data_IF_256134198996
#
_entry.id   IF_256134198996
#
_cell.length_a   1.000
_cell.length_b   1.000
_cell.length_c   1.000
_cell.angle_alpha   90.00
_cell.angle_beta   90.00
_cell.angle_gamma   90.00
#
_symmetry.space_group_name_H-M   'P 1'
#
loop_
_entity.id
_entity.type
_entity.pdbx_description
1 polymer ?
#
# COMPACT_ATOMS: atom_id res chain seq x y z
N UNK A 1 24.86 -15.21 -7.57
CA UNK A 1 23.92 -16.36 -8.17
C UNK A 1 23.07 -15.82 -9.75
N UNK A 2 22.94 -16.39 -10.58
CA UNK A 2 21.71 -16.10 -11.11
C UNK A 2 20.15 -16.23 -10.83
N UNK A 3 19.30 -15.89 -11.51
CA UNK A 3 17.77 -16.26 -11.43
C UNK A 3 17.36 -15.61 -12.31
N UNK A 4 15.76 -16.28 -13.07
CA UNK A 4 14.89 -15.82 -14.13
C UNK A 4 14.30 -14.39 -14.03
N UNK A 5 13.74 -14.22 -12.47
CA UNK A 5 13.51 -13.35 -12.21
C UNK A 5 14.04 -12.42 -10.92
N UNK A 6 13.96 -11.05 -11.25
CA UNK A 6 14.84 -10.17 -10.15
C UNK A 6 13.27 -8.86 -9.94
N UNK A 7 13.10 -9.31 -8.87
CA UNK A 7 12.38 -7.67 -8.75
C UNK A 7 13.16 -6.54 -7.76
N UNK A 8 12.99 -5.23 -7.96
CA UNK A 8 13.69 -4.53 -7.24
C UNK A 8 12.81 -3.95 -6.51
N UNK A 9 12.79 -3.92 -5.27
CA UNK A 9 11.96 -3.13 -4.41
C UNK A 9 10.78 -4.15 -3.69
N UNK A 10 11.32 -4.32 -2.63
CA UNK A 10 9.99 -5.36 -1.78
C UNK A 10 8.89 -4.34 -0.55
N UNK A 11 8.70 -3.19 -1.39
CA UNK A 11 7.64 -3.15 -0.71
C UNK A 11 5.88 -3.66 -1.99
N UNK A 12 4.92 -2.66 -1.77
CA UNK A 12 3.37 -3.15 -1.85
C UNK A 12 3.66 -3.40 -2.96
N UNK A 13 4.20 -2.93 -4.22
CA UNK A 13 3.92 -3.60 -5.31
C UNK A 13 4.44 -4.75 -5.58
N UNK A 14 5.80 -4.66 -5.67
CA UNK A 14 6.88 -5.79 -5.42
C UNK A 14 6.58 -7.03 -5.08
N UNK A 15 5.94 -7.18 -3.74
CA UNK A 15 5.55 -7.99 -2.81
C UNK A 15 4.29 -8.34 -3.28
N UNK A 16 3.30 -7.59 -4.42
CA UNK A 16 2.27 -8.12 -4.67
C UNK A 16 2.24 -9.18 -5.70
N UNK A 17 3.68 -8.77 -6.58
CA UNK A 17 3.91 -9.11 -7.76
C UNK A 17 4.65 -10.68 -7.24
N UNK A 18 5.35 -10.69 -6.90
CA UNK A 18 6.20 -11.97 -6.52
C UNK A 18 4.93 -13.21 -5.57
N UNK A 19 3.93 -12.79 -5.17
CA UNK A 19 3.09 -13.36 -4.00
C UNK A 19 1.93 -13.99 -5.54
N UNK A 20 1.29 -12.85 -6.38
CA UNK A 20 0.30 -13.70 -7.18
C UNK A 20 1.62 -14.43 -8.10
N UNK A 21 2.52 -14.24 -8.92
CA UNK A 21 3.37 -15.05 -9.18
C UNK A 21 3.59 -16.28 -8.93
N UNK A 22 3.48 -16.61 -7.66
CA UNK A 22 3.70 -18.03 -6.62
C UNK A 22 2.46 -18.52 -6.62
N UNK A 23 0.99 -17.66 -6.79
CA UNK A 23 -0.10 -18.60 -6.14
C UNK A 23 -0.52 -19.02 -7.28
N UNK A 24 0.03 -18.60 -8.61
CA UNK A 24 -0.10 -19.24 -9.72
C UNK A 24 1.04 -19.92 -10.50
N UNK A 25 1.46 -20.14 -9.77
CA UNK A 25 2.62 -21.47 -10.27
C UNK A 25 3.49 -20.78 -10.97
N UNK A 26 3.86 -19.58 -11.38
CA UNK A 26 4.85 -19.16 -12.37
C UNK A 26 6.45 -19.82 -11.72
N UNK A 27 6.74 -19.67 -10.77
CA UNK A 27 7.72 -20.28 -10.12
C UNK A 27 8.39 -22.18 -10.53
N UNK A 28 7.55 -22.66 -10.66
CA UNK A 28 7.48 -24.23 -11.02
C UNK A 28 9.21 -24.66 -11.13
N UNK A 29 9.44 -23.88 -12.16
CA UNK A 29 10.70 -24.44 -13.02
C UNK A 29 11.75 -23.06 -13.23
N UNK A 30 11.00 -21.81 -12.48
CA UNK A 30 11.81 -20.51 -12.65
C UNK A 30 12.54 -19.99 -11.13
N UNK A 31 12.96 -18.80 -10.89
CA UNK A 31 14.28 -18.63 -9.53
C UNK A 31 13.68 -17.02 -9.80
N UNK A 32 13.40 -16.55 -8.50
CA UNK A 32 12.97 -15.33 -8.32
C UNK A 32 14.16 -14.72 -7.49
N UNK A 33 14.84 -13.70 -7.51
CA UNK A 33 15.31 -12.63 -6.35
C UNK A 33 14.63 -11.60 -6.09
N UNK A 34 14.26 -11.11 -4.51
CA UNK A 34 13.61 -9.83 -4.08
C UNK A 34 14.87 -9.20 -3.99
N UNK A 35 15.14 -7.79 -3.97
CA UNK A 35 15.98 -6.67 -3.52
C UNK A 35 14.80 -5.69 -3.15
N UNK A 36 15.29 -6.00 -1.49
CA UNK A 36 14.77 -5.10 -0.12
C UNK A 36 16.19 -4.76 0.74
N UNK A 37 16.42 -3.91 1.07
CA UNK A 37 17.35 -3.32 2.06
C UNK A 37 16.93 -3.22 3.02
N UNK A 38 15.17 -3.31 3.28
CA UNK A 38 14.73 -3.61 4.74
C UNK A 38 15.12 -4.79 5.57
N UNK A 39 15.63 -4.66 6.77
CA UNK A 39 15.44 -5.89 7.30
C UNK A 39 14.10 -6.27 8.34
N UNK A 40 13.56 -4.91 7.90
CA UNK A 40 12.26 -5.70 8.90
C UNK A 40 10.92 -5.13 8.40
N UNK A 41 10.05 -5.75 8.05
CA UNK A 41 8.46 -4.86 7.77
C UNK A 41 7.82 -4.88 8.98
N UNK A 42 7.76 -3.49 9.40
CA UNK A 42 6.78 -3.31 10.66
C UNK A 42 5.31 -2.73 9.66
N UNK A 43 4.76 -2.61 10.47
CA UNK A 43 3.11 -1.82 9.85
C UNK A 43 3.78 -0.42 9.96
N UNK A 44 4.28 -0.02 8.98
CA UNK A 44 4.52 1.68 8.24
C UNK A 44 3.95 2.11 7.71
N UNK A 45 2.91 1.43 7.02
CA UNK A 45 1.85 2.10 5.78
C UNK A 45 0.29 2.08 6.44
N UNK A 46 0.08 2.93 5.68
CA UNK A 46 -1.95 2.80 5.45
C UNK A 46 -1.78 2.87 3.80
N UNK A 47 -2.42 1.85 3.18
CA UNK A 47 -2.42 1.53 2.22
C UNK A 47 -4.05 1.48 2.04
N UNK A 48 -4.77 2.51 1.52
CA UNK A 48 -6.55 2.69 1.01
C UNK A 48 -6.37 2.69 -0.10
N UNK A 49 -7.82 2.08 -0.69
CA UNK A 49 -8.50 2.15 -1.88
C UNK A 49 -9.59 1.57 -2.35
N UNK A 50 -10.27 1.93 -3.26
CA UNK A 50 -11.40 1.68 -3.72
C UNK A 50 -11.29 0.36 -4.53
N UNK A 51 -12.08 -0.71 -3.55
CA UNK A 51 -12.36 -2.12 -3.99
C UNK A 51 -13.06 -2.38 -5.40
N UNK A 52 -12.33 -2.43 -6.40
CA UNK A 52 -13.12 -2.37 -7.81
C UNK A 52 -12.92 -3.40 -8.58
N UNK A 53 -12.27 -4.54 -7.93
CA UNK A 53 -11.72 -5.94 -8.15
C UNK A 53 -11.81 -7.13 -6.72
N UNK A 54 -11.99 -8.04 -6.79
CA UNK A 54 -11.52 -9.04 -5.75
C UNK A 54 -9.68 -9.43 -5.68
N UNK A 55 -8.95 -8.99 -4.98
CA UNK A 55 -8.04 -9.47 -4.95
C UNK A 55 -7.57 -10.50 -3.59
N UNK A 56 -6.35 -10.63 -3.20
CA UNK A 56 -6.40 -11.75 -2.18
C UNK A 56 -5.44 -11.88 -0.98
N UNK A 57 -6.02 -9.83 -0.80
CA UNK A 57 -5.65 -9.69 0.61
C UNK A 57 -6.61 -9.34 1.41
N UNK A 58 -8.00 -10.05 1.74
CA UNK A 58 -9.17 -9.34 2.17
C UNK A 58 -9.16 -9.97 3.37
N UNK A 59 -8.12 -10.60 3.89
CA UNK A 59 -8.01 -10.90 5.28
C UNK A 59 -6.77 -10.00 5.86
N UNK A 60 -6.14 -9.06 4.80
CA UNK A 60 -5.94 -8.21 5.47
C UNK A 60 -6.29 -6.86 5.79
N UNK A 61 -7.53 -6.34 5.29
CA UNK A 61 -8.32 -5.53 5.08
C UNK A 61 -8.41 -5.16 6.83
N UNK A 62 -7.85 -3.67 7.32
CA UNK A 62 -8.55 -3.56 8.69
C UNK A 62 -9.28 -2.68 8.75
N UNK A 63 -10.33 -2.48 7.61
CA UNK A 63 -11.47 -1.67 7.94
C UNK A 63 -11.81 -1.26 6.00
N UNK A 64 -13.17 -1.53 5.56
CA UNK A 64 -13.92 -0.74 4.39
C UNK A 64 -15.27 0.13 4.90
N UNK A 65 -15.51 0.94 4.10
CA UNK A 65 -16.56 1.78 4.35
C UNK A 65 -16.96 1.61 2.85
N UNK A 66 -18.58 2.29 3.31
CA UNK A 66 -19.33 2.44 1.90
C UNK A 66 -19.64 4.02 1.67
N UNK A 67 -19.54 4.98 3.09
CA UNK A 67 -19.79 6.36 3.42
C UNK A 67 -18.94 7.07 3.22
N UNK A 68 -18.60 8.20 2.26
CA UNK A 68 -17.21 9.36 2.50
C UNK A 68 -18.07 10.26 2.01
N UNK A 69 -17.21 11.62 3.00
CA UNK A 69 -17.90 13.06 2.47
C UNK A 69 -16.42 13.54 1.85
N UNK A 70 -17.06 14.81 1.24
CA UNK A 70 -15.66 15.46 0.96
C UNK A 70 -16.46 16.98 1.79
N UNK A 71 -15.46 17.86 2.15
CA UNK A 71 -16.16 18.98 3.16
C UNK A 71 -15.37 19.99 2.10
N UNK A 72 -16.21 21.13 2.22
CA UNK A 72 -15.77 22.77 1.65
C UNK A 72 -16.01 23.49 2.69
N UNK A 73 -15.18 24.58 2.82
CA UNK A 73 -15.59 25.51 4.01
C UNK A 73 -17.51 26.09 4.16
N UNK A 74 -17.30 25.79 3.03
CA UNK A 74 -19.07 26.13 2.97
C UNK A 74 -20.16 25.24 2.81
N UNK A 75 -19.76 24.01 2.49
CA UNK A 75 -20.39 22.46 2.26
C UNK A 75 -19.84 21.39 2.39
N UNK A 76 -20.73 20.69 2.91
CA UNK A 76 -20.27 19.14 2.79
C UNK A 76 -21.23 18.27 2.27
N UNK A 77 -20.63 17.66 1.59
CA UNK A 77 -21.13 16.41 0.97
C UNK A 77 -20.77 15.28 1.12
N UNK A 78 -21.94 14.28 1.16
CA UNK A 78 -21.69 13.05 1.98
C UNK A 78 -22.17 12.29 0.54
N UNK A 79 -21.55 10.98 0.40
CA UNK A 79 -21.97 10.32 -0.68
C UNK A 79 -21.31 8.95 -0.44
N UNK A 80 -22.08 7.88 -1.04
CA UNK A 80 -21.85 6.36 -0.68
C UNK A 80 -21.33 5.66 -1.93
N UNK A 81 -21.03 4.88 -1.92
CA UNK A 81 -20.34 3.76 -3.20
C UNK A 81 -20.69 2.24 -2.23
N UNK A 82 -21.78 1.70 -3.04
CA UNK A 82 -22.11 0.35 -2.46
C UNK A 82 -20.96 -0.62 -3.36
N UNK A 83 -20.85 -0.63 -4.61
CA UNK A 83 -20.31 -1.23 -5.11
C UNK A 83 -18.63 -1.54 -5.52
N UNK A 84 -18.28 -0.18 -4.81
CA UNK A 84 -16.78 -0.27 -4.50
C UNK A 84 -16.42 0.12 -3.47
N UNK A 85 -16.85 -0.39 -2.34
CA UNK A 85 -15.93 0.02 -0.63
C UNK A 85 -14.83 0.58 -0.67
N UNK A 86 -14.44 1.38 -0.22
CA UNK A 86 -12.89 2.13 -0.04
C UNK A 86 -13.02 1.23 1.50
N UNK A 87 -11.48 0.70 0.95
CA UNK A 87 -10.91 -0.25 2.50
C UNK A 87 -9.61 0.37 2.63
N UNK A 88 -8.95 0.11 3.90
CA UNK A 88 -7.66 -0.03 4.61
C UNK A 88 -7.32 -1.19 4.50
N UNK A 89 -6.26 -1.55 4.12
CA UNK A 89 -5.07 -3.00 4.16
C UNK A 89 -4.22 -2.46 5.66
N UNK A 90 -3.83 -3.55 6.87
CA UNK A 90 -3.02 -3.68 7.59
C UNK A 90 -1.55 -3.68 7.11
N UNK A 91 -0.47 -3.31 7.35
CA UNK A 91 0.68 -3.18 5.80
C UNK A 91 1.24 -4.75 6.88
N UNK A 92 1.19 -4.70 8.06
CA UNK A 92 1.70 -5.77 8.99
C UNK A 92 1.35 -6.85 8.27
N UNK A 93 -0.22 -7.23 8.78
CA UNK A 93 -0.59 -8.69 7.88
C UNK A 93 -0.22 -8.54 6.37
N UNK A 94 -0.42 -7.63 6.15
CA UNK A 94 -0.11 -8.09 4.03
C UNK A 94 1.50 -8.14 4.30
N UNK A 95 2.67 -8.03 4.73
CA UNK A 95 3.38 -8.35 5.08
C UNK A 95 3.93 -10.11 5.09
N UNK A 96 3.41 -9.85 6.69
CA UNK A 96 3.42 -10.96 7.35
C UNK A 96 2.88 -12.81 6.39
N UNK A 97 1.81 -11.63 5.62
CA UNK A 97 0.83 -13.34 5.01
C UNK A 97 1.95 -13.37 3.62
N UNK A 98 2.13 -12.42 2.65
CA UNK A 98 3.10 -12.22 1.67
C UNK A 98 4.89 -13.13 1.97
N UNK A 99 5.12 -12.74 3.41
CA UNK A 99 6.58 -13.46 2.94
C UNK A 99 6.21 -14.83 3.68
N UNK A 100 5.07 -15.48 4.46
CA UNK A 100 5.60 -16.39 5.21
C UNK A 100 4.88 -17.71 3.89
N UNK A 101 4.55 -16.84 2.38
CA UNK A 101 3.69 -17.98 1.12
C UNK A 101 5.04 -18.24 0.56
N UNK A 102 5.86 -16.83 0.11
CA UNK A 102 6.90 -16.89 -0.40
C UNK A 102 7.90 -17.51 0.14
N UNK A 103 8.61 -17.84 1.69
CA UNK A 103 9.09 -18.66 1.93
C UNK A 103 9.19 -20.14 1.96
N UNK A 104 7.88 -20.83 1.89
CA UNK A 104 7.62 -22.22 1.51
C UNK A 104 8.15 -22.35 -0.06
N UNK A 105 8.67 -21.60 -0.81
CA UNK A 105 9.42 -21.65 -2.31
C UNK A 105 10.70 -21.51 -2.14
N UNK A 106 11.85 -22.71 -2.21
CA UNK A 106 12.80 -22.87 -2.25
C UNK A 106 13.53 -21.77 -3.60
N UNK A 107 12.78 -21.82 -4.60
CA UNK A 107 13.95 -21.11 -5.63
C UNK A 107 12.73 -19.33 -5.62
N UNK A 108 12.49 -18.76 -4.67
CA UNK A 108 12.79 -17.90 -4.13
C UNK A 108 13.41 -16.88 -2.57
N UNK A 109 14.48 -16.08 -3.51
CA UNK A 109 15.31 -15.78 -2.25
C UNK A 109 15.19 -14.42 -2.21
N UNK A 110 15.65 -13.63 -1.08
CA UNK A 110 15.42 -12.14 -0.50
C UNK A 110 17.16 -11.88 -0.60
N UNK A 111 17.31 -10.71 -0.89
CA UNK A 111 18.53 -9.80 -0.82
C UNK A 111 18.40 -8.12 -0.30
N UNK A 112 19.42 -7.87 0.60
CA UNK A 112 19.87 -6.51 0.40
C UNK A 112 20.35 -6.01 -0.58
N UNK A 113 20.87 -6.57 -1.01
CA UNK A 113 21.61 -5.44 -2.67
C UNK A 113 21.64 -6.10 -3.78
N UNK A 114 21.68 -4.77 -4.85
CA UNK A 114 21.15 -5.73 -5.99
C UNK A 114 22.71 -6.46 -6.43
N UNK A 115 23.63 -6.01 -5.91
CA UNK A 115 25.18 -6.21 -6.15
C UNK A 115 25.62 -7.63 -5.95
N UNK A 116 24.09 -8.54 -4.94
CA UNK A 116 24.75 -9.84 -4.76
C UNK A 116 24.08 -11.01 -6.01
N UNK A 117 23.81 -10.43 -7.01
CA UNK A 117 22.76 -10.78 -7.88
C UNK A 117 23.12 -10.31 -8.97
N UNK A 118 23.44 -11.57 -10.42
CA UNK A 118 24.03 -11.54 -11.20
C UNK A 118 22.19 -10.90 -11.85
N UNK A 119 22.77 -10.09 -12.61
CA UNK A 119 21.77 -9.24 -13.30
C UNK A 119 21.19 -9.79 -15.06
N UNK A 120 22.31 -10.41 -15.35
CA UNK A 120 22.63 -11.15 -17.11
C UNK A 120 21.23 -12.15 -16.94
N UNK A 121 20.37 -11.81 -18.00
CA UNK A 121 19.99 -12.62 -18.46
C UNK A 121 18.44 -13.22 -17.80
N UNK A 122 18.93 -12.11 -16.96
CA UNK A 122 16.96 -12.06 -15.83
C UNK A 122 16.02 -11.29 -16.76
N UNK A 123 14.85 -11.72 -16.08
CA UNK A 123 13.83 -10.19 -16.59
C UNK A 123 13.32 -9.84 -15.23
N UNK A 124 13.54 -7.89 -15.30
CA UNK A 124 13.49 -7.24 -14.20
C UNK A 124 12.33 -7.02 -13.82
N UNK A 125 11.64 -6.95 -13.09
CA UNK A 125 10.49 -5.75 -12.61
C UNK A 125 10.84 -4.78 -11.35
N UNK A 126 11.39 -3.36 -11.81
CA UNK A 126 11.78 -2.23 -10.41
C UNK A 126 10.31 -1.63 -10.44
N UNK A 127 10.00 -2.03 -8.97
CA UNK A 127 8.49 -1.18 -8.21
C UNK A 127 9.48 -0.34 -7.49
N UNK A 128 10.89 0.40 -7.73
CA UNK A 128 11.28 1.54 -6.74
C UNK A 128 11.43 2.75 -7.60
N UNK A 129 10.30 3.62 -7.29
CA UNK A 129 10.32 4.91 -8.12
C UNK A 129 11.61 5.54 -8.41
N UNK A 130 11.95 6.15 -9.76
CA UNK A 130 13.22 7.07 -10.19
C UNK A 130 12.54 8.39 -10.26
N UNK A 131 13.50 8.70 -9.32
CA UNK A 131 12.36 10.28 -9.45
C UNK A 131 13.67 11.02 -10.26
N UNK A 132 12.85 11.40 -11.05
CA UNK A 132 13.38 12.51 -12.02
C UNK A 132 13.16 13.88 -11.89
N UNK A 133 13.65 15.14 -11.04
CA UNK A 133 13.19 16.22 -10.42
C UNK A 133 13.43 16.89 -11.86
N UNK A 134 12.06 17.14 -12.13
CA UNK A 134 11.67 18.35 -13.68
C UNK A 134 11.23 19.41 -13.26
N UNK A 135 11.24 20.51 -13.46
CA UNK A 135 10.95 21.56 -12.62
C UNK A 135 9.09 21.76 -13.25
N UNK A 136 8.63 21.22 -13.63
CA UNK A 136 7.07 21.26 -13.73
C UNK A 136 6.52 19.82 -12.90
N UNK A 137 6.94 19.39 -12.25
CA UNK A 137 6.47 18.11 -11.50
C UNK A 137 5.33 18.60 -10.15
N UNK A 138 4.44 17.85 -10.39
CA UNK A 138 3.41 18.46 -8.47
C UNK A 138 4.11 17.76 -8.19
N UNK A 139 4.31 17.93 -6.68
CA UNK A 139 4.46 17.27 -5.41
C UNK A 139 3.46 16.76 -4.84
N UNK A 140 2.87 15.90 -4.41
CA UNK A 140 2.18 15.00 -2.88
C UNK A 140 2.80 14.85 -1.54
N UNK A 141 3.05 15.72 -0.54
CA UNK A 141 3.08 15.15 0.42
C UNK A 141 2.28 15.09 1.58
N UNK A 142 2.52 14.10 2.02
CA UNK A 142 1.89 13.20 3.25
C UNK A 142 2.51 13.44 4.74
N UNK A 143 1.83 13.83 5.42
CA UNK A 143 1.71 13.67 6.83
C UNK A 143 0.52 13.16 7.57
N UNK A 144 0.88 11.92 8.34
CA UNK A 144 -0.36 11.08 9.48
C UNK A 144 0.12 10.75 10.41
N UNK A 145 -1.32 10.99 11.63
CA UNK A 145 -0.89 10.61 12.69
C UNK A 145 -2.11 9.64 13.48
N UNK A 146 -2.19 8.78 13.63
CA UNK A 146 -2.77 7.88 13.89
C UNK A 146 -3.33 8.15 15.73
N UNK A 147 -4.20 8.54 15.93
CA UNK A 147 -4.85 9.01 17.33
C UNK A 147 -5.87 8.01 17.76
N UNK A 148 -5.85 8.12 19.38
CA UNK A 148 -6.51 7.16 20.02
C UNK A 148 -7.01 8.36 20.81
N UNK A 149 -8.44 8.23 21.32
CA UNK A 149 -8.76 9.04 22.58
C UNK A 149 -9.70 8.04 23.62
N UNK A 150 -10.19 8.17 24.67
CA UNK A 150 -10.41 8.00 25.92
C UNK A 150 -11.76 7.31 25.90
N UNK A 151 -12.85 9.25 25.06
CA UNK A 151 -14.24 8.63 24.39
C UNK A 151 -14.29 7.94 23.00
N UNK A 152 -15.44 7.77 22.94
CA UNK A 152 -16.27 7.30 21.52
C UNK A 152 -17.00 8.91 20.41
N UNK A 153 -15.60 9.20 20.01
CA UNK A 153 -16.22 10.38 19.31
C UNK A 153 -16.00 10.18 17.99
N UNK A 154 -15.42 9.36 16.99
CA UNK A 154 -15.63 9.54 15.77
C UNK A 154 -16.83 8.57 15.12
N UNK A 155 -17.49 9.13 14.31
CA UNK A 155 -18.32 8.42 13.52
C UNK A 155 -17.29 6.96 12.46
N UNK A 156 -17.82 6.11 12.81
CA UNK A 156 -16.82 4.88 12.19
C UNK A 156 -17.15 4.49 10.83
N UNK A 157 -18.27 5.17 10.33
CA UNK A 157 -19.27 4.59 9.41
C UNK A 157 -18.33 4.90 8.22
N UNK A 158 -18.62 6.14 8.25
CA UNK A 158 -18.02 7.26 7.24
C UNK A 158 -16.38 7.74 7.28
N UNK A 159 -15.66 8.17 6.10
CA UNK A 159 -14.68 8.53 6.04
C UNK A 159 -14.53 10.02 5.40
N UNK A 160 -13.84 10.59 5.68
CA UNK A 160 -13.45 12.12 5.34
C UNK A 160 -12.53 12.27 4.60
N UNK A 161 -12.68 11.86 3.21
CA UNK A 161 -11.66 11.40 2.06
C UNK A 161 -10.78 12.92 1.77
N UNK A 162 -11.86 13.80 1.79
CA UNK A 162 -10.88 15.32 1.62
C UNK A 162 -12.07 16.36 2.33
N UNK A 163 -11.12 16.71 3.54
CA UNK A 163 -11.17 17.99 3.96
C UNK A 163 -10.69 19.00 3.28
N UNK A 164 -11.47 19.92 3.06
CA UNK A 164 -10.89 21.39 2.43
C UNK A 164 -10.64 22.35 3.49
N UNK A 165 -11.62 22.09 4.25
CA UNK A 165 -11.93 23.55 5.09
C UNK A 165 -10.81 23.20 6.30
N UNK A 166 -9.59 23.92 5.45
CA UNK A 166 -8.25 24.62 5.78
C UNK A 166 -7.42 25.47 5.33
N UNK A 167 -6.62 25.80 5.87
CA UNK A 167 -5.61 27.22 4.91
C UNK A 167 -5.25 26.39 3.82
N UNK A 168 -5.46 26.69 2.72
CA UNK A 168 -5.01 26.51 1.73
C UNK A 168 -3.76 27.30 0.98
N UNK A 169 -2.82 27.91 1.48
CA UNK A 169 -2.02 28.85 1.29
C UNK A 169 -1.86 28.57 -0.61
N UNK A 170 -0.52 28.53 -0.82
CA UNK A 170 -0.25 28.31 -2.53
C UNK A 170 -0.22 27.38 -3.28
N UNK A 171 -1.13 26.20 -2.23
CA UNK A 171 -1.19 25.00 -2.59
C UNK A 171 -2.56 24.60 -2.78
N UNK A 172 -2.55 23.21 -3.09
CA UNK A 172 -3.81 22.35 -2.61
C UNK A 172 -3.48 21.90 -1.30
N UNK A 173 -4.81 21.69 -0.45
CA UNK A 173 -4.49 21.04 1.04
C UNK A 173 -5.54 20.41 1.01
N UNK A 174 -5.41 19.47 2.28
CA UNK A 174 -6.66 18.97 2.69
C UNK A 174 -5.97 17.85 3.50
N UNK A 175 -7.26 17.34 4.65
CA UNK A 175 -7.54 16.47 5.54
C UNK A 175 -7.33 15.86 5.14
N UNK A 176 -7.22 14.28 5.28
CA UNK A 176 -7.67 13.07 5.13
C UNK A 176 -7.85 11.93 6.61
N UNK A 177 -9.53 11.51 6.96
CA UNK A 177 -9.62 10.99 7.91
C UNK A 177 -10.35 9.39 7.62
N UNK A 178 -9.52 8.67 8.74
CA UNK A 178 -9.90 7.16 8.54
C UNK A 178 -10.08 7.00 9.74
N UNK A 179 -11.58 6.68 10.46
CA UNK A 179 -11.76 6.52 11.57
C UNK A 179 -12.02 4.44 11.53
N UNK A 180 -11.13 3.98 11.95
CA UNK A 180 -11.08 2.79 12.24
C UNK A 180 -12.49 2.38 12.99
N UNK A 181 -12.38 2.98 13.98
CA UNK A 181 -13.08 2.44 15.57
C UNK A 181 -13.80 4.03 16.35
N UNK A 182 -14.51 4.21 16.90
CA UNK A 182 -14.82 4.85 17.17
C UNK A 182 -14.39 6.01 18.10
N UNK A 183 -13.50 5.20 18.66
CA UNK A 183 -12.23 5.81 19.37
C UNK A 183 -10.60 6.31 18.95
N UNK A 184 -10.43 6.02 17.54
CA UNK A 184 -9.43 5.71 16.48
C UNK A 184 -9.75 5.99 15.52
#
# INVERSE_FOLDING_TARGET
KEFDYIIIGGGCAGLSLAYELEIHKKFENKTLAIIEPRLEYKKDKTWSFWKVTNHNFDDCVKRSWKNFSINLPSKTKHLKCDNYPYQSIDSGLFYKKIKNKLKENKNINFFKNIEEVNQNNSFIFNSVPSIKTENNNLWQHFCGVEIKTKENIFDNEIINLMDFDCEQRNSVHFFYTLPFEKNR
#
